data_IF_570479708444
#
_entry.id   IF_570479708444
#
_cell.length_a   1.000
_cell.length_b   1.000
_cell.length_c   1.000
_cell.angle_alpha   90.00
_cell.angle_beta   90.00
_cell.angle_gamma   90.00
#
_symmetry.space_group_name_H-M   'P 1'
#
loop_
_entity.id
_entity.type
_entity.pdbx_description
1 polymer ?
#
# COMPACT_ATOMS: atom_id res chain seq x y z
N UNK A 1 29.11 42.35 -7.18
CA UNK A 1 28.58 40.77 -7.24
C UNK A 1 27.34 40.01 -6.94
N UNK A 2 26.72 40.19 -7.93
CA UNK A 2 25.07 40.05 -8.13
C UNK A 2 25.46 38.15 -8.41
N UNK A 3 25.25 37.60 -7.43
CA UNK A 3 24.95 36.28 -7.49
C UNK A 3 23.69 35.69 -7.81
N UNK A 4 23.84 35.11 -9.36
CA UNK A 4 22.14 34.00 -9.66
C UNK A 4 21.52 32.98 -9.01
N UNK A 5 21.03 33.29 -8.51
CA UNK A 5 20.60 32.13 -7.87
C UNK A 5 19.41 30.86 -8.79
N UNK A 6 19.76 30.12 -9.24
CA UNK A 6 19.18 29.09 -10.56
C UNK A 6 18.79 28.13 -9.26
N UNK A 7 17.15 28.70 -9.27
CA UNK A 7 15.95 27.96 -8.63
C UNK A 7 15.26 26.66 -9.85
N UNK A 8 15.94 25.48 -9.27
CA UNK A 8 15.77 23.96 -9.77
C UNK A 8 13.78 23.73 -9.74
N UNK A 9 13.28 23.50 -10.46
CA UNK A 9 12.00 23.86 -10.26
C UNK A 9 11.60 22.07 -10.24
N UNK A 10 10.80 21.53 -9.25
CA UNK A 10 11.21 20.44 -8.92
C UNK A 10 9.62 20.36 -9.59
N UNK A 11 9.78 18.89 -10.70
CA UNK A 11 9.22 18.88 -11.59
C UNK A 11 8.05 17.95 -10.53
N UNK A 12 6.48 18.04 -10.22
CA UNK A 12 5.47 18.02 -10.18
C UNK A 12 5.12 17.16 -11.12
N UNK A 13 4.15 15.63 -11.37
CA UNK A 13 3.97 15.46 -12.73
C UNK A 13 2.52 15.86 -12.96
N UNK A 14 3.06 16.40 -14.39
CA UNK A 14 2.33 17.91 -14.68
C UNK A 14 0.47 16.93 -14.57
N UNK A 15 -0.07 17.70 -13.53
CA UNK A 15 -1.49 17.80 -13.94
C UNK A 15 -1.97 19.01 -15.35
N UNK A 16 -1.49 18.72 -16.55
CA UNK A 16 -2.46 19.44 -17.61
C UNK A 16 -3.40 19.80 -17.70
N UNK A 17 -4.20 20.64 -17.55
CA UNK A 17 -5.69 21.03 -17.38
C UNK A 17 -6.28 20.20 -18.46
N UNK A 18 -7.00 19.22 -18.83
CA UNK A 18 -7.69 18.37 -19.73
C UNK A 18 -9.35 18.47 -18.68
N UNK A 19 -9.86 18.75 -19.57
CA UNK A 19 -11.19 19.66 -18.55
C UNK A 19 -12.06 17.83 -18.38
N UNK A 20 -11.36 16.84 -18.52
CA UNK A 20 -11.95 15.54 -17.91
C UNK A 20 -11.89 15.42 -16.29
N UNK A 21 -13.18 15.41 -15.83
CA UNK A 21 -13.48 15.69 -14.17
C UNK A 21 -13.04 13.59 -14.10
N UNK A 22 -11.41 13.61 -13.80
CA UNK A 22 -11.02 12.03 -13.31
C UNK A 22 -10.49 12.39 -11.84
N UNK A 23 -11.49 11.23 -11.17
CA UNK A 23 -10.97 11.28 -9.61
C UNK A 23 -10.05 9.77 -9.41
N UNK A 24 -9.37 10.10 -8.49
CA UNK A 24 -8.27 9.42 -8.06
C UNK A 24 -8.49 8.46 -6.75
N UNK A 25 -8.96 6.94 -6.96
CA UNK A 25 -9.23 6.80 -5.63
C UNK A 25 -8.18 6.16 -4.68
N UNK A 26 -7.95 6.31 -2.92
CA UNK A 26 -6.32 5.67 -3.47
C UNK A 26 -7.22 4.06 -2.25
N UNK A 27 -6.96 3.30 -2.36
CA UNK A 27 -7.46 1.85 -1.39
C UNK A 27 -6.04 1.32 -0.86
N UNK A 28 -6.47 0.93 0.13
CA UNK A 28 -4.82 0.35 1.15
C UNK A 28 -5.07 -1.23 1.18
N UNK A 29 -3.82 -2.16 0.49
CA UNK A 29 -4.39 -3.63 0.25
C UNK A 29 -3.34 -4.00 1.38
N UNK A 30 -2.83 -5.11 1.77
CA UNK A 30 -2.00 -6.11 2.64
C UNK A 30 -2.02 -7.69 1.68
N UNK A 31 -0.29 -6.83 1.19
CA UNK A 31 -0.32 -8.32 0.56
C UNK A 31 0.71 -9.65 0.84
N UNK A 32 1.86 -9.62 0.79
CA UNK A 32 2.92 -10.60 1.36
C UNK A 32 2.99 -10.78 2.70
N UNK A 33 3.08 -11.51 3.44
CA UNK A 33 3.68 -11.43 5.04
C UNK A 33 4.82 -11.64 4.92
N UNK A 34 5.42 -10.58 5.87
CA UNK A 34 7.17 -10.63 6.04
C UNK A 34 7.46 -10.88 7.64
N UNK A 35 6.41 -11.61 8.09
CA UNK A 35 6.96 -11.99 9.19
C UNK A 35 7.85 -13.39 8.91
N UNK A 36 8.89 -13.38 10.02
CA UNK A 36 9.69 -14.63 10.32
C UNK A 36 9.46 -15.14 11.61
N UNK A 37 8.45 -16.47 10.98
CA UNK A 37 8.06 -17.73 11.67
C UNK A 37 9.10 -18.47 12.33
N UNK A 38 10.20 -18.55 12.11
CA UNK A 38 11.33 -19.45 12.53
C UNK A 38 12.49 -18.78 13.66
N UNK A 39 11.82 -17.37 13.81
CA UNK A 39 12.82 -16.64 14.68
C UNK A 39 12.84 -17.46 15.80
N UNK A 40 12.06 -17.82 16.78
CA UNK A 40 12.12 -18.49 17.87
C UNK A 40 13.14 -19.31 18.06
N UNK A 41 13.00 -20.24 17.10
CA UNK A 41 14.15 -21.43 16.68
C UNK A 41 15.32 -21.03 16.11
N UNK A 42 15.74 -19.94 16.17
CA UNK A 42 17.27 -18.82 15.47
C UNK A 42 17.42 -19.30 13.88
N UNK A 43 16.21 -19.63 13.76
CA UNK A 43 15.84 -19.81 11.74
C UNK A 43 15.34 -18.51 10.86
N UNK A 44 15.51 -18.31 9.81
CA UNK A 44 14.60 -17.31 8.78
C UNK A 44 13.92 -18.40 8.08
N UNK A 45 11.97 -18.39 8.08
CA UNK A 45 11.56 -18.95 7.11
C UNK A 45 10.22 -17.70 7.39
N UNK A 46 10.05 -17.47 6.49
CA UNK A 46 8.58 -16.55 5.94
C UNK A 46 7.08 -17.38 5.68
N UNK A 47 6.17 -17.29 6.17
CA UNK A 47 5.13 -18.56 5.73
C UNK A 47 4.47 -17.69 4.02
N UNK A 48 5.00 -16.97 3.51
CA UNK A 48 4.53 -16.11 2.10
C UNK A 48 3.28 -15.99 1.98
N UNK A 49 2.52 -16.02 2.36
CA UNK A 49 0.98 -15.20 2.33
C UNK A 49 1.71 -14.29 0.61
N UNK A 50 0.52 -14.70 -0.38
CA UNK A 50 0.66 -13.58 -1.64
C UNK A 50 -0.38 -12.54 -1.37
N UNK A 51 -1.68 -12.78 -0.61
CA UNK A 51 -2.63 -11.86 -0.19
C UNK A 51 -3.02 -11.99 1.17
N UNK A 52 -3.49 -10.91 1.93
CA UNK A 52 -4.14 -10.57 3.25
C UNK A 52 -5.29 -11.34 2.65
N UNK A 53 -5.91 -12.16 3.74
CA UNK A 53 -7.24 -12.89 4.05
C UNK A 53 -7.70 -12.33 5.18
N UNK A 54 -8.53 -11.59 5.86
CA UNK A 54 -9.20 -10.94 7.17
C UNK A 54 -9.86 -12.46 7.60
N UNK A 55 -9.83 -12.88 8.58
CA UNK A 55 -10.16 -14.11 9.22
C UNK A 55 -11.50 -14.25 9.80
N UNK A 56 -12.15 -12.92 10.03
CA UNK A 56 -13.52 -12.63 9.93
C UNK A 56 -14.09 -10.91 9.61
N UNK A 57 -14.99 -10.39 10.69
CA UNK A 57 -15.99 -9.62 9.89
C UNK A 57 -14.96 -8.05 10.12
N UNK A 58 -15.18 -7.30 9.23
CA UNK A 58 -15.23 -5.73 9.35
C UNK A 58 -15.21 -5.06 10.69
N UNK A 59 -14.25 -4.67 11.48
CA UNK A 59 -14.39 -4.37 12.70
C UNK A 59 -14.17 -4.94 13.71
N UNK A 60 -13.84 -6.42 13.63
CA UNK A 60 -13.06 -7.19 14.81
C UNK A 60 -11.83 -7.34 14.79
N UNK A 61 -11.18 -7.76 15.93
CA UNK A 61 -10.15 -8.05 16.01
C UNK A 61 -9.30 -9.25 14.81
N UNK A 62 -10.68 -10.21 14.56
CA UNK A 62 -10.37 -11.11 13.42
C UNK A 62 -10.06 -10.71 12.12
N UNK A 63 -10.84 -9.40 11.91
CA UNK A 63 -10.62 -8.49 10.74
C UNK A 63 -9.20 -8.35 10.80
N UNK A 64 -8.08 -8.23 11.59
CA UNK A 64 -7.16 -7.74 11.76
C UNK A 64 -6.38 -8.92 11.38
N UNK A 65 -6.70 -10.04 11.45
CA UNK A 65 -5.68 -10.96 11.39
C UNK A 65 -5.52 -12.37 10.30
N UNK A 66 -4.96 -12.24 9.56
CA UNK A 66 -4.82 -13.68 8.03
C UNK A 66 -5.24 -14.55 8.09
N UNK A 67 -6.20 -15.53 7.79
CA UNK A 67 -6.70 -16.38 7.93
C UNK A 67 -5.49 -17.38 7.53
N UNK A 68 -4.53 -17.03 6.52
CA UNK A 68 -3.60 -17.86 6.00
C UNK A 68 -2.90 -18.34 6.86
N UNK A 69 -1.96 -17.29 7.62
CA UNK A 69 -0.64 -17.47 8.77
C UNK A 69 -0.89 -17.20 9.72
N UNK A 70 -2.04 -16.68 10.21
CA UNK A 70 -2.21 -16.12 11.63
C UNK A 70 -1.81 -15.19 12.10
N UNK A 71 -1.03 -14.47 11.08
CA UNK A 71 -0.17 -12.92 11.39
C UNK A 71 -1.29 -11.80 11.46
N UNK A 72 -0.95 -10.24 12.27
CA UNK A 72 -1.45 -9.33 12.20
C UNK A 72 -0.67 -8.90 10.94
N UNK A 73 -2.26 -7.87 10.16
CA UNK A 73 -1.91 -7.46 8.41
C UNK A 73 -0.65 -6.43 8.71
N UNK A 74 -0.54 -6.15 9.94
CA UNK A 74 0.80 -5.20 9.92
C UNK A 74 1.95 -5.82 9.61
N UNK A 75 2.33 -7.08 9.88
CA UNK A 75 2.99 -7.92 9.40
C UNK A 75 3.17 -8.34 7.52
N UNK A 76 1.68 -7.92 7.17
CA UNK A 76 1.81 -7.47 5.49
C UNK A 76 2.38 -6.67 4.85
N UNK A 77 2.94 -6.62 3.96
CA UNK A 77 3.58 -5.76 3.05
C UNK A 77 2.29 -4.98 2.48
N UNK A 78 2.52 -3.34 2.91
CA UNK A 78 1.19 -2.02 2.73
C UNK A 78 1.28 -2.03 1.22
N UNK A 79 0.28 -1.85 0.78
CA UNK A 79 0.07 -1.87 -0.58
C UNK A 79 -0.95 -0.51 -0.90
N UNK A 80 -0.68 0.48 -1.76
CA UNK A 80 -1.31 1.44 -1.65
C UNK A 80 -1.47 1.61 -3.51
N UNK A 81 -3.07 0.99 -3.99
CA UNK A 81 -3.54 1.27 -4.92
C UNK A 81 -4.48 2.08 -5.86
N UNK A 82 -3.82 2.91 -6.67
CA UNK A 82 -4.43 4.42 -6.83
C UNK A 82 -5.41 3.82 -8.06
N UNK A 83 -6.35 3.81 -8.32
CA UNK A 83 -7.45 3.97 -9.18
C UNK A 83 -7.87 5.05 -9.81
N UNK A 84 -7.43 5.28 -11.55
CA UNK A 84 -8.11 6.58 -11.89
C UNK A 84 -9.45 6.22 -13.09
N UNK A 85 -10.51 6.77 -12.20
CA UNK A 85 -11.77 7.02 -12.84
C UNK A 85 -11.94 8.28 -13.57
N UNK A 86 -11.83 7.97 -15.12
CA UNK A 86 -12.62 8.56 -16.13
C UNK A 86 -13.92 9.21 -15.90
N UNK A 87 -14.45 10.24 -15.79
CA UNK A 87 -15.92 10.74 -15.28
C UNK A 87 -16.76 10.92 -16.89
N UNK A 88 -16.65 10.28 -17.45
CA UNK A 88 -17.55 10.22 -18.84
C UNK A 88 -18.98 9.75 -18.79
N UNK A 89 -19.50 10.96 -18.03
CA UNK A 89 -21.06 10.93 -18.33
C UNK A 89 -21.46 11.66 -19.61
#
# INVERSE_FOLDING_TARGET
MRKRQVVVRREEPSSRRSSSSSFTVRSVRYGECQKNHAADVGGYAVDGCREFMASGEEGTDAALTCAACGCHRNFHRRELETEMYDRSD
#
